data_IF_129879424568
#
_entry.id   IF_129879424568
#
_cell.length_a   1.000
_cell.length_b   1.000
_cell.length_c   1.000
_cell.angle_alpha   90.00
_cell.angle_beta   90.00
_cell.angle_gamma   90.00
#
_symmetry.space_group_name_H-M   'P 1'
#
loop_
_entity.id
_entity.type
_entity.pdbx_description
1 polymer ?
#
# COMPACT_ATOMS: atom_id res chain seq x y z
N UNK A 1 -31.61 -8.82 -17.15
CA UNK A 1 -31.64 -9.74 -16.86
C UNK A 1 -31.29 -8.84 -15.19
N UNK A 2 -32.00 -8.58 -14.02
CA UNK A 2 -31.20 -8.28 -13.10
C UNK A 2 -30.21 -9.49 -12.54
N UNK A 3 -29.27 -9.23 -12.31
CA UNK A 3 -28.31 -10.56 -10.92
C UNK A 3 -28.49 -10.29 -10.03
N UNK A 4 -29.34 -10.51 -9.43
CA UNK A 4 -29.24 -10.62 -7.56
C UNK A 4 -28.61 -11.54 -7.17
N UNK A 5 -27.45 -11.94 -6.71
CA UNK A 5 -26.62 -13.04 -5.98
C UNK A 5 -27.37 -12.57 -4.40
N UNK A 6 -28.07 -13.48 -3.78
CA UNK A 6 -28.51 -13.71 -2.55
C UNK A 6 -27.34 -13.62 -1.62
N UNK A 7 -27.41 -12.98 -0.90
CA UNK A 7 -25.98 -12.86 0.61
C UNK A 7 -26.45 -13.81 1.66
N UNK A 8 -25.92 -14.43 1.88
CA UNK A 8 -26.15 -15.99 2.67
C UNK A 8 -26.23 -14.87 4.65
N UNK A 9 -27.47 -15.14 5.52
CA UNK A 9 -27.75 -14.54 6.37
C UNK A 9 -26.93 -14.92 7.83
N UNK A 10 -25.30 -15.70 7.32
CA UNK A 10 -24.15 -15.94 8.23
C UNK A 10 -23.41 -14.76 8.48
N UNK A 11 -23.52 -14.03 7.72
CA UNK A 11 -22.35 -12.42 7.40
C UNK A 11 -22.75 -11.65 9.04
N UNK A 12 -23.59 -11.79 9.35
CA UNK A 12 -23.69 -11.06 10.68
C UNK A 12 -23.47 -11.54 11.97
N UNK A 13 -22.45 -12.28 11.94
CA UNK A 13 -21.95 -12.88 13.25
C UNK A 13 -19.91 -12.55 12.74
N UNK A 14 -20.02 -11.53 12.45
CA UNK A 14 -18.86 -11.13 12.19
C UNK A 14 -17.98 -11.27 13.63
N UNK A 15 -16.58 -11.91 13.65
CA UNK A 15 -16.03 -11.91 14.82
C UNK A 15 -15.51 -10.81 15.06
N UNK A 16 -15.28 -10.41 16.71
CA UNK A 16 -14.96 -9.33 17.85
C UNK A 16 -13.66 -8.60 17.28
N UNK A 17 -13.31 -7.56 16.85
CA UNK A 17 -11.80 -6.77 16.27
C UNK A 17 -11.06 -7.73 17.37
N UNK A 18 -10.05 -8.22 16.88
CA UNK A 18 -8.97 -8.06 17.78
C UNK A 18 -8.08 -6.91 18.25
N UNK A 19 -7.39 -7.20 19.42
CA UNK A 19 -6.30 -5.76 19.85
C UNK A 19 -5.72 -5.96 19.11
N UNK A 20 -4.93 -4.64 19.15
CA UNK A 20 -4.19 -3.91 18.03
C UNK A 20 -3.04 -4.96 18.74
N UNK A 21 -2.14 -5.55 17.57
CA UNK A 21 -1.16 -6.18 17.67
C UNK A 21 -0.02 -5.09 17.47
N UNK A 22 1.13 -5.03 18.18
CA UNK A 22 2.64 -4.37 18.00
C UNK A 22 2.46 -4.26 16.90
N UNK A 23 2.61 -3.33 15.83
CA UNK A 23 2.38 -3.36 14.54
C UNK A 23 3.96 -3.10 13.99
N UNK A 24 4.77 -4.28 13.14
CA UNK A 24 5.69 -4.29 12.77
C UNK A 24 6.14 -3.15 12.04
N UNK A 25 7.49 -2.58 12.21
CA UNK A 25 7.75 -1.68 11.56
C UNK A 25 7.85 -2.50 9.99
N UNK A 26 7.28 -1.65 9.00
CA UNK A 26 7.07 -1.95 7.70
C UNK A 26 8.03 -1.00 6.56
N UNK A 27 8.53 -1.65 5.64
CA UNK A 27 9.11 -0.55 4.74
C UNK A 27 8.62 -0.67 3.45
N UNK A 28 8.38 0.16 2.84
CA UNK A 28 8.07 0.24 1.12
C UNK A 28 9.44 0.34 0.50
N UNK A 29 9.22 -0.56 -0.68
CA UNK A 29 10.21 -0.47 -1.40
C UNK A 29 10.15 -0.56 -2.93
N UNK A 30 10.86 0.01 -3.51
CA UNK A 30 10.90 0.66 -4.83
C UNK A 30 11.68 -0.11 -5.53
N UNK A 31 11.64 -0.79 -6.52
CA UNK A 31 12.43 -1.51 -7.64
C UNK A 31 12.98 -0.23 -8.45
N UNK A 32 13.96 0.36 -8.57
CA UNK A 32 14.24 1.35 -9.57
C UNK A 32 14.50 0.45 -10.72
N UNK A 33 14.67 -0.77 -10.94
CA UNK A 33 14.59 -1.45 -12.74
C UNK A 33 13.27 -1.78 -12.91
N UNK A 34 12.43 -1.59 -12.19
CA UNK A 34 11.17 -1.61 -12.74
C UNK A 34 10.37 -0.10 -13.12
N UNK A 35 10.81 1.03 -12.12
CA UNK A 35 10.21 2.04 -12.19
C UNK A 35 10.22 2.67 -13.72
N UNK A 36 9.14 3.44 -13.96
CA UNK A 36 9.28 3.98 -15.06
C UNK A 36 8.60 5.75 -14.98
N UNK A 37 8.70 6.36 -13.35
CA UNK A 37 8.54 7.74 -13.53
C UNK A 37 7.06 7.78 -13.22
N UNK A 38 6.34 7.03 -13.31
CA UNK A 38 4.97 7.15 -13.09
C UNK A 38 4.03 7.98 -12.41
N UNK A 39 4.36 8.71 -11.23
CA UNK A 39 4.17 9.00 -10.21
C UNK A 39 3.38 9.06 -9.33
N UNK A 40 2.21 7.98 -9.51
CA UNK A 40 1.29 7.89 -8.80
C UNK A 40 1.19 7.42 -7.03
N UNK A 41 2.19 6.57 -7.32
CA UNK A 41 3.01 6.67 -5.42
C UNK A 41 3.04 7.77 -4.97
N UNK A 42 3.23 8.65 -5.75
CA UNK A 42 3.66 10.17 -4.33
C UNK A 42 2.35 10.92 -3.99
N UNK A 43 1.62 10.69 -5.28
CA UNK A 43 -0.03 11.36 -5.11
C UNK A 43 -0.81 10.08 -3.82
N UNK A 44 -0.58 9.20 -3.85
CA UNK A 44 -1.11 8.00 -2.87
C UNK A 44 -0.52 8.17 -1.12
N UNK A 45 0.85 8.69 -1.48
CA UNK A 45 1.76 8.72 -0.41
C UNK A 45 2.39 9.92 0.34
N UNK A 46 1.56 11.12 -0.19
CA UNK A 46 2.19 12.46 0.40
C UNK A 46 2.69 12.29 1.79
N UNK A 47 3.93 12.82 1.64
CA UNK A 47 4.74 13.36 2.41
C UNK A 47 5.85 11.90 2.96
N UNK A 48 5.35 11.07 2.67
CA UNK A 48 6.35 9.89 2.75
C UNK A 48 7.17 9.27 1.70
N UNK A 49 6.71 9.25 0.47
CA UNK A 49 7.13 9.51 -0.99
C UNK A 49 7.39 10.68 -1.60
N UNK A 50 8.50 11.03 -1.69
CA UNK A 50 8.31 12.04 -3.05
C UNK A 50 9.48 11.83 -4.16
N UNK A 51 8.83 12.27 -5.21
CA UNK A 51 9.93 12.53 -6.55
C UNK A 51 10.97 13.48 -6.80
N UNK A 52 12.18 12.89 -7.20
CA UNK A 52 13.04 14.12 -7.82
C UNK A 52 12.94 14.60 -9.19
N UNK A 53 13.68 15.13 -9.34
CA UNK A 53 13.75 16.33 -10.69
C UNK A 53 13.35 15.59 -11.37
N UNK A 54 13.74 14.19 -12.01
CA UNK A 54 13.71 13.24 -12.71
C UNK A 54 12.29 12.25 -12.93
N UNK A 55 11.68 12.63 -12.23
CA UNK A 55 10.47 11.62 -11.72
C UNK A 55 10.33 10.61 -10.92
N UNK A 56 11.84 10.59 -10.52
CA UNK A 56 11.85 8.89 -10.02
C UNK A 56 12.01 9.29 -8.04
N UNK A 57 11.24 7.92 -7.16
CA UNK A 57 11.45 8.48 -6.06
C UNK A 57 12.81 8.81 -5.84
N UNK A 58 13.17 9.67 -4.61
CA UNK A 58 14.20 10.16 -3.73
C UNK A 58 14.93 9.02 -3.28
N UNK A 59 13.98 7.83 -2.50
CA UNK A 59 14.21 6.65 -1.74
C UNK A 59 14.13 5.73 -2.64
N UNK A 60 14.83 4.61 -2.42
CA UNK A 60 14.57 3.01 -2.64
C UNK A 60 13.88 2.44 -1.32
N UNK A 61 13.92 2.73 -0.17
CA UNK A 61 13.12 2.12 1.39
C UNK A 61 13.16 3.27 2.08
N UNK A 62 11.61 3.49 2.86
CA UNK A 62 10.82 3.66 3.29
C UNK A 62 9.90 3.25 4.10
N UNK A 63 10.46 3.77 5.38
CA UNK A 63 9.30 3.70 6.63
C UNK A 63 8.07 4.02 6.75
N UNK A 64 7.30 2.67 6.59
CA UNK A 64 5.97 2.96 6.72
C UNK A 64 5.04 2.91 8.23
N UNK A 65 4.90 3.81 8.54
CA UNK A 65 4.29 3.91 10.10
C UNK A 65 2.82 3.43 9.69
N UNK A 66 2.56 2.93 10.93
CA UNK A 66 1.55 1.86 11.38
C UNK A 66 -0.21 2.63 10.30
N UNK A 67 -0.50 3.97 10.56
CA UNK A 67 -1.28 4.88 9.85
C UNK A 67 -1.43 4.93 8.34
N UNK A 68 0.02 4.84 7.50
CA UNK A 68 -0.14 5.03 6.77
C UNK A 68 0.07 3.60 5.64
N UNK A 69 0.06 2.22 6.08
CA UNK A 69 -0.07 1.14 6.02
C UNK A 69 -1.39 0.54 4.67
N UNK A 70 -2.33 1.26 4.96
CA UNK A 70 -3.48 0.89 4.14
C UNK A 70 -3.06 1.46 3.00
N UNK A 71 -2.87 2.89 2.58
CA UNK A 71 -2.34 3.68 1.88
C UNK A 71 -1.25 3.53 0.86
N UNK A 72 0.18 2.62 1.39
CA UNK A 72 0.74 1.93 1.38
C UNK A 72 0.68 0.29 0.33
N UNK A 73 -0.26 0.17 0.46
CA UNK A 73 -0.51 -0.77 0.09
C UNK A 73 -1.53 -1.05 -1.16
N UNK A 74 -1.87 0.77 -0.70
CA UNK A 74 -2.87 0.63 -2.17
C UNK A 74 -2.04 1.51 -3.06
N UNK A 75 -0.86 2.17 -2.78
CA UNK A 75 0.27 2.55 -3.66
C UNK A 75 0.91 1.63 -4.43
N UNK A 76 0.98 0.00 -4.01
CA UNK A 76 1.56 -0.95 -4.62
C UNK A 76 0.59 -1.55 -5.52
N UNK A 77 -0.73 -1.30 -5.35
CA UNK A 77 -1.73 -1.92 -6.37
C UNK A 77 -1.80 -0.82 -7.51
N UNK A 78 -1.76 0.01 -7.27
CA UNK A 78 -1.40 1.11 -8.43
C UNK A 78 -0.33 1.59 -9.19
N UNK A 79 0.84 0.77 -8.80
CA UNK A 79 2.24 0.96 -9.39
C UNK A 79 1.60 0.08 -10.62
N UNK A 80 1.63 1.18 -12.31
CA UNK A 80 1.54 0.09 -13.34
C UNK A 80 2.63 -0.58 -13.86
N UNK A 81 3.72 0.20 -13.29
CA UNK A 81 5.41 -0.93 -13.06
C UNK A 81 5.19 -2.17 -12.35
N UNK A 82 4.55 -2.09 -11.61
CA UNK A 82 4.70 -2.98 -10.55
C UNK A 82 6.22 -3.36 -9.58
N UNK A 83 6.78 -1.70 -9.64
CA UNK A 83 7.71 -1.70 -9.23
C UNK A 83 7.99 -1.47 -7.24
N UNK A 84 6.70 -1.54 -6.49
CA UNK A 84 6.50 -1.87 -5.26
C UNK A 84 6.33 -2.36 -4.35
N UNK A 85 6.63 -2.64 -3.29
CA UNK A 85 6.37 -3.49 -2.13
C UNK A 85 6.16 -3.28 -0.99
N UNK A 86 5.40 -4.07 0.21
CA UNK A 86 5.63 -4.03 1.53
C UNK A 86 6.61 -4.76 1.90
N UNK A 87 7.17 -4.33 2.85
CA UNK A 87 7.73 -5.77 4.04
C UNK A 87 7.83 -5.79 5.34
N UNK A 88 7.87 -6.39 6.08
CA UNK A 88 7.76 -6.48 7.46
C UNK A 88 9.59 -6.39 7.47
N UNK A 89 9.87 -5.56 8.98
CA UNK A 89 10.97 -5.12 9.40
C UNK A 89 10.69 -5.92 10.48
N UNK A 90 11.95 -7.03 10.65
CA UNK A 90 12.63 -8.00 11.67
C UNK A 90 13.34 -7.50 12.23
#
# INVERSE_FOLDING_TARGET
VLGALPLPDGLRDAPRTPAPRPVPEERLLVDWTLCRGHGLCADLLPGLLRLGPDGYPERAAIAVPARMRQRALRAVRRCPALALRVEAIN
#
